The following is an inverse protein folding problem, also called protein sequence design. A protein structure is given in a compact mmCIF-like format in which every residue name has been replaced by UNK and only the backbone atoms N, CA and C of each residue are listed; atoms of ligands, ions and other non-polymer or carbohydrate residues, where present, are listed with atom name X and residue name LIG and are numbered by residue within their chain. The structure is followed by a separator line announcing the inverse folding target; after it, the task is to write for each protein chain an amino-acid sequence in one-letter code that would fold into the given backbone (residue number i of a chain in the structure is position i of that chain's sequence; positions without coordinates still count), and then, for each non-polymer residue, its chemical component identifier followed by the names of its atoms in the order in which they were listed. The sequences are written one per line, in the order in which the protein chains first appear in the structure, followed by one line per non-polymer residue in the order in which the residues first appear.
data_IF_088616175697
#
_entry.id   IF_088616175697
#
_cell.length_a   1.000
_cell.length_b   1.000
_cell.length_c   1.000
_cell.angle_alpha   90.00
_cell.angle_beta   90.00
_cell.angle_gamma   90.00
#
_symmetry.space_group_name_H-M   'P 1'
#
loop_
_entity.id
_entity.type
_entity.pdbx_description
1 polymer ?
#
# COMPACT_ATOMS: atom_id res chain seq x y z
N UNK A 1 10.13 -4.38 48.26
CA UNK A 1 9.91 -4.83 47.18
C UNK A 1 10.83 -4.33 45.86
N UNK A 2 11.91 -5.01 45.51
CA UNK A 2 12.55 -4.71 44.36
C UNK A 2 11.28 -4.49 43.09
N UNK A 3 11.11 -3.53 42.73
CA UNK A 3 11.00 -3.87 41.12
C UNK A 3 11.55 -4.24 40.32
N UNK A 4 11.32 -5.77 39.80
CA UNK A 4 11.69 -6.87 38.98
C UNK A 4 11.78 -5.66 37.43
N UNK A 5 13.12 -5.52 37.37
CA UNK A 5 13.32 -4.59 35.89
C UNK A 5 13.70 -5.36 34.80
N UNK A 6 12.58 -5.68 34.03
CA UNK A 6 12.94 -6.49 32.68
C UNK A 6 14.01 -6.09 31.70
N UNK A 7 14.64 -6.12 30.54
CA UNK A 7 14.85 -5.72 29.76
C UNK A 7 14.26 -5.36 28.49
N UNK A 8 14.03 -4.38 27.82
CA UNK A 8 13.30 -3.97 26.44
C UNK A 8 14.76 -3.96 25.49
N UNK A 9 14.45 -4.49 24.19
CA UNK A 9 15.32 -3.97 22.69
C UNK A 9 14.85 -2.52 22.11
N UNK A 10 15.64 -1.85 22.70
CA UNK A 10 15.17 -0.53 21.97
C UNK A 10 16.25 0.15 20.84
N UNK A 11 15.52 0.55 19.64
CA UNK A 11 16.50 0.97 18.58
C UNK A 11 16.93 2.50 18.51
N UNK A 12 18.34 2.58 18.34
CA UNK A 12 18.97 4.06 18.42
C UNK A 12 19.48 4.45 17.46
N UNK A 13 19.03 5.53 17.22
CA UNK A 13 20.13 6.35 15.84
C UNK A 13 21.13 6.79 16.36
N UNK A 14 22.62 6.80 15.74
CA UNK A 14 23.59 6.86 16.14
C UNK A 14 23.79 8.24 15.23
N UNK A 15 24.84 9.11 15.58
CA UNK A 15 25.30 10.73 15.57
C UNK A 15 25.65 10.37 13.78
N UNK A 16 26.45 9.83 13.64
CA UNK A 16 26.31 8.90 12.17
C UNK A 16 25.29 8.34 11.05
N UNK A 17 23.79 8.51 11.54
CA UNK A 17 23.13 7.73 11.16
C UNK A 17 23.30 6.25 11.01
N UNK A 18 23.72 5.90 11.82
CA UNK A 18 23.14 4.53 12.04
C UNK A 18 22.55 3.75 12.97
N UNK A 19 21.55 2.64 12.72
CA UNK A 19 20.65 2.04 13.41
C UNK A 19 21.54 1.46 14.07
N UNK A 20 21.70 0.93 15.75
CA UNK A 20 21.95 0.36 16.55
C UNK A 20 20.76 -0.13 17.50
N UNK A 21 21.03 -1.47 17.79
CA UNK A 21 19.49 -2.25 18.63
C UNK A 21 20.85 -1.76 19.68
N UNK A 22 19.76 -1.94 20.95
CA UNK A 22 20.26 -2.09 22.45
C UNK A 22 19.57 -2.39 23.66
N UNK A 23 19.71 -3.10 24.14
CA UNK A 23 18.90 -3.66 25.59
C UNK A 23 18.77 -2.86 26.78
N UNK A 24 17.86 -2.36 26.66
CA UNK A 24 17.66 -0.77 28.23
C UNK A 24 16.72 -1.45 29.29
N UNK A 25 16.73 -1.38 30.31
CA UNK A 25 15.73 -1.53 31.74
C UNK A 25 14.64 -0.59 31.45
N UNK A 26 13.43 -1.92 31.16
CA UNK A 26 12.19 -1.29 31.39
C UNK A 26 11.29 -1.62 32.74
N UNK A 27 10.26 -0.37 33.18
CA UNK A 27 8.79 -0.96 34.04
C UNK A 27 8.25 -1.83 33.36
N UNK A 28 7.98 -1.89 32.06
CA UNK A 28 6.69 -2.44 31.24
C UNK A 28 6.82 -3.72 31.17
N UNK A 29 5.56 -4.32 31.61
CA UNK A 29 5.63 -6.03 31.89
C UNK A 29 5.47 -6.46 30.01
N UNK A 30 6.51 -6.89 29.47
CA UNK A 30 7.08 -7.62 28.32
C UNK A 30 6.47 -9.25 28.23
N UNK A 31 5.29 -9.12 27.40
CA UNK A 31 5.07 -10.75 27.21
C UNK A 31 5.90 -11.41 26.73
N UNK A 32 5.64 -12.99 26.88
CA UNK A 32 6.86 -13.54 26.00
C UNK A 32 6.57 -13.79 24.67
N UNK A 33 5.60 -13.37 24.04
CA UNK A 33 5.52 -13.13 22.64
C UNK A 33 6.49 -12.13 22.13
N UNK A 34 6.45 -11.14 22.76
CA UNK A 34 7.43 -9.63 22.44
C UNK A 34 8.47 -9.79 23.32
N UNK A 35 9.13 -10.90 24.14
CA UNK A 35 10.61 -10.97 24.21
C UNK A 35 11.52 -11.98 23.43
N UNK A 36 10.73 -12.89 23.04
CA UNK A 36 11.10 -13.70 22.10
C UNK A 36 11.37 -13.13 20.37
N UNK A 37 10.29 -11.93 20.14
CA UNK A 37 10.34 -11.54 19.05
C UNK A 37 11.49 -10.68 18.89
N UNK A 38 11.87 -9.83 20.28
CA UNK A 38 13.04 -8.95 20.17
C UNK A 38 14.10 -9.28 20.23
N UNK A 39 14.45 -10.73 20.89
CA UNK A 39 15.98 -11.80 21.10
C UNK A 39 15.84 -12.01 19.53
N UNK A 40 15.39 -12.43 18.83
CA UNK A 40 15.07 -12.61 17.36
C UNK A 40 15.93 -11.50 16.29
N UNK A 41 14.96 -10.50 17.15
CA UNK A 41 15.33 -9.45 16.01
C UNK A 41 17.06 -8.88 16.29
N UNK A 42 17.16 -9.14 17.91
CA UNK A 42 18.68 -8.89 18.04
C UNK A 42 19.63 -9.78 17.66
N UNK A 43 19.53 -11.02 17.98
CA UNK A 43 20.44 -12.05 17.43
C UNK A 43 20.63 -11.78 15.49
N UNK A 44 19.47 -11.96 14.61
CA UNK A 44 19.61 -11.32 13.09
C UNK A 44 20.24 -9.86 12.43
N UNK A 45 20.65 -8.98 13.86
CA UNK A 45 21.20 -7.74 13.83
C UNK A 45 22.85 -8.31 13.91
N UNK A 46 22.85 -9.05 15.17
CA UNK A 46 24.28 -9.39 15.69
C UNK A 46 24.52 -9.97 14.55
N UNK A 47 24.57 -10.67 13.87
CA UNK A 47 25.34 -11.82 12.80
C UNK A 47 25.38 -10.76 11.25
N UNK A 48 25.09 -9.11 11.34
CA UNK A 48 25.52 -8.06 10.75
C UNK A 48 25.37 -8.42 9.18
N UNK A 49 24.07 -8.95 8.80
CA UNK A 49 23.69 -8.52 7.76
C UNK A 49 22.58 -7.83 7.80
N UNK A 50 22.13 -6.82 7.07
CA UNK A 50 21.31 -5.62 6.97
C UNK A 50 19.59 -6.04 6.70
N UNK A 51 19.38 -7.81 6.55
CA UNK A 51 18.25 -8.69 6.61
C UNK A 51 17.43 -8.36 7.94
N UNK A 52 18.06 -8.20 9.31
CA UNK A 52 17.51 -7.98 10.17
C UNK A 52 15.91 -6.65 9.74
N UNK A 53 16.32 -5.81 9.63
CA UNK A 53 15.28 -4.69 8.86
C UNK A 53 14.48 -5.40 8.07
N UNK A 54 14.64 -5.97 7.14
CA UNK A 54 13.94 -6.55 5.94
C UNK A 54 12.83 -7.34 7.03
N UNK A 55 13.48 -8.78 7.87
CA UNK A 55 13.00 -9.15 8.77
C UNK A 55 11.57 -8.31 9.76
N UNK A 56 12.49 -7.56 10.34
CA UNK A 56 11.52 -6.46 11.20
C UNK A 56 10.61 -6.15 10.00
N UNK A 57 10.55 -5.74 8.87
CA UNK A 57 9.36 -5.09 7.89
C UNK A 57 8.42 -6.36 7.70
N UNK A 58 8.61 -7.91 8.08
CA UNK A 58 7.86 -8.78 7.99
C UNK A 58 7.22 -9.22 8.87
N UNK A 59 7.50 -9.27 9.98
CA UNK A 59 7.09 -9.44 11.38
C UNK A 59 5.94 -8.57 12.09
N UNK A 60 5.18 -10.04 12.79
CA UNK A 60 3.44 -9.94 13.01
C UNK A 60 3.41 -8.25 13.73
N UNK A 61 2.44 -7.83 13.15
CA UNK A 61 2.30 -6.55 13.97
C UNK A 61 1.40 -6.49 15.17
N UNK A 62 0.51 -7.86 15.38
CA UNK A 62 0.09 -7.68 16.48
C UNK A 62 0.68 -7.61 17.68
N UNK A 63 2.24 -8.75 17.58
CA UNK A 63 2.87 -8.35 18.65
C UNK A 63 3.32 -6.88 18.97
N UNK A 64 3.17 -6.57 20.30
CA UNK A 64 3.84 -5.26 20.67
C UNK A 64 5.56 -5.18 20.70
N UNK A 65 5.95 -4.10 20.43
CA UNK A 65 7.43 -3.93 20.50
C UNK A 65 7.53 -2.10 21.01
N UNK A 66 8.59 -1.84 21.64
CA UNK A 66 8.48 -0.71 22.14
C UNK A 66 8.41 0.48 20.97
N UNK A 67 8.26 1.57 21.01
CA UNK A 67 7.76 2.63 20.20
C UNK A 67 8.94 3.02 19.31
N UNK A 68 10.05 2.64 19.29
CA UNK A 68 11.50 2.98 18.70
C UNK A 68 11.64 2.01 17.73
N UNK A 69 11.41 0.77 17.81
CA UNK A 69 11.56 -0.63 17.53
C UNK A 69 10.12 -0.99 16.62
N UNK A 70 9.03 0.01 16.94
CA UNK A 70 7.70 -0.30 16.40
C UNK A 70 7.85 0.40 14.97
N UNK A 71 8.10 1.68 15.27
CA UNK A 71 8.30 2.84 14.32
C UNK A 71 9.35 2.41 12.99
N UNK A 72 9.93 1.64 13.28
CA UNK A 72 10.92 1.35 12.41
C UNK A 72 10.30 -0.17 11.60
N UNK A 73 9.23 -1.26 12.55
CA UNK A 73 9.06 -1.89 12.57
C UNK A 73 7.66 -1.51 11.01
N UNK A 74 7.15 -0.20 11.29
CA UNK A 74 6.12 0.46 10.61
C UNK A 74 6.73 0.80 9.07
N UNK A 75 7.69 1.52 9.22
CA UNK A 75 8.94 1.40 7.95
C UNK A 75 9.75 0.76 6.83
N UNK A 76 9.82 -0.42 8.04
CA UNK A 76 10.29 -1.16 6.89
C UNK A 76 9.45 -2.30 6.25
N UNK A 77 8.22 -2.53 7.24
CA UNK A 77 6.86 -3.06 6.86
C UNK A 77 6.20 -2.31 5.63
N UNK A 78 6.28 -0.79 5.54
CA UNK A 78 5.95 -0.01 4.34
C UNK A 78 6.87 -0.73 3.19
N UNK A 79 7.77 -1.03 3.19
CA UNK A 79 9.20 -1.20 1.82
C UNK A 79 8.20 -2.99 1.84
N UNK A 80 8.21 -3.74 2.74
CA UNK A 80 7.61 -5.06 2.47
C UNK A 80 6.40 -5.53 1.80
N UNK A 81 5.53 -4.37 2.26
CA UNK A 81 3.69 -4.21 1.40
C UNK A 81 4.40 -3.87 0.14
N UNK A 82 4.81 -2.82 -0.25
CA UNK A 82 5.27 -2.22 -1.64
C UNK A 82 6.19 -2.89 -2.43
N UNK A 83 7.11 -3.98 -1.77
CA UNK A 83 7.55 -5.25 -2.65
C UNK A 83 7.19 -6.32 -2.51
N UNK A 84 5.92 -6.90 -1.90
CA UNK A 84 5.20 -8.07 -2.32
C UNK A 84 4.15 -7.37 -3.44
N UNK A 85 3.53 -6.32 -3.16
CA UNK A 85 2.21 -5.61 -4.35
C UNK A 85 3.18 -5.21 -6.23
N UNK A 86 4.69 -5.75 -6.10
CA UNK A 86 5.35 -5.34 -7.04
C UNK A 86 4.82 -6.32 -8.17
N UNK A 87 4.27 -6.49 -9.40
CA UNK A 87 4.44 -7.14 -10.35
C UNK A 87 5.09 -7.99 -10.77
N UNK A 88 4.91 -8.93 -11.02
CA UNK A 88 6.03 -9.52 -11.47
C UNK A 88 7.27 -9.73 -11.10
N UNK A 89 7.38 -9.56 -9.70
CA UNK A 89 8.43 -9.80 -8.46
C UNK A 89 9.38 -11.22 -8.72
N UNK A 90 8.42 -12.45 -9.25
CA UNK A 90 9.20 -13.38 -10.01
C UNK A 90 10.09 -13.64 -10.59
N UNK A 91 9.48 -12.25 -11.83
CA UNK A 91 10.26 -12.01 -13.02
C UNK A 91 11.49 -11.41 -12.51
N UNK A 92 11.15 -10.20 -11.85
CA UNK A 92 12.46 -9.18 -11.60
C UNK A 92 13.70 -9.51 -10.81
N UNK A 93 13.05 -10.06 -9.72
CA UNK A 93 13.88 -10.70 -8.68
C UNK A 93 14.72 -10.00 -8.13
N UNK A 94 16.35 -9.91 -8.10
CA UNK A 94 17.13 -9.41 -7.79
C UNK A 94 17.19 -7.90 -8.62
N UNK A 95 16.58 -7.73 -9.45
CA UNK A 95 16.60 -6.14 -10.35
C UNK A 95 15.37 -5.49 -9.75
N UNK A 96 14.57 -5.85 -9.12
CA UNK A 96 13.69 -5.23 -8.57
C UNK A 96 14.16 -4.00 -8.00
N UNK A 97 13.14 -2.21 -8.16
CA UNK A 97 13.92 -1.34 -7.41
C UNK A 97 12.58 -0.84 -6.84
N UNK A 98 12.35 -0.84 -5.62
CA UNK A 98 10.98 -0.30 -4.56
C UNK A 98 11.42 1.24 -4.58
N UNK A 99 10.34 2.53 -4.92
CA UNK A 99 11.05 3.64 -4.68
C UNK A 99 10.03 3.55 -3.73
N UNK A 100 10.34 4.98 -2.60
CA UNK A 100 9.82 5.91 -1.86
C UNK A 100 9.88 7.29 -2.47
N UNK A 101 8.43 7.51 -1.93
CA UNK A 101 8.05 9.30 -2.43
C UNK A 101 8.70 9.97 -1.59
N UNK A 102 8.85 11.43 -1.94
CA UNK A 102 9.17 12.66 -1.18
C UNK A 102 7.90 12.67 0.33
N UNK A 103 7.19 12.52 -0.41
CA UNK A 103 5.80 12.51 0.60
C UNK A 103 5.08 11.85 1.29
N UNK A 104 6.01 10.30 1.02
CA UNK A 104 5.96 8.82 2.34
C UNK A 104 7.53 9.48 3.32
N UNK A 105 8.31 9.73 2.69
CA UNK A 105 9.30 9.95 3.49
C UNK A 105 8.85 11.26 4.64
N UNK A 106 8.26 12.11 4.00
CA UNK A 106 7.55 13.40 5.11
C UNK A 106 6.86 12.89 6.03
N UNK A 107 5.69 11.93 5.69
CA UNK A 107 4.50 11.21 6.52
C UNK A 107 5.50 10.43 7.68
N UNK A 108 6.43 9.53 7.22
CA UNK A 108 7.59 8.99 8.61
C UNK A 108 7.89 9.57 9.26
N UNK A 109 8.84 11.33 8.91
CA UNK A 109 8.81 12.00 9.60
C UNK A 109 8.27 12.58 11.11
N UNK A 110 6.46 12.28 9.77
CA UNK A 110 5.57 13.52 11.22
C UNK A 110 5.44 12.36 12.41
N UNK A 111 5.27 10.73 12.54
CA UNK A 111 5.03 10.18 13.20
C UNK A 111 6.55 9.45 13.91
N UNK A 112 7.32 10.03 13.33
CA UNK A 112 8.30 9.58 14.46
C UNK A 112 7.91 9.62 16.45
N UNK A 113 8.04 8.23 16.65
CA UNK A 113 7.88 8.83 18.39
C UNK A 113 9.36 9.27 19.25
N UNK A 114 9.23 9.42 20.52
CA UNK A 114 10.49 9.81 21.08
C UNK A 114 11.26 8.95 21.81
N UNK A 115 12.57 8.41 20.75
CA UNK A 115 13.55 7.91 20.85
C UNK A 115 15.06 8.43 20.89
N UNK A 116 15.94 7.63 21.49
CA UNK A 116 17.43 8.15 21.77
C UNK A 116 17.75 8.14 19.83
N UNK A 117 18.50 9.33 19.67
CA UNK A 117 18.91 9.81 18.28
C UNK A 117 18.17 10.37 16.88
N UNK A 118 16.54 10.39 18.16
CA UNK A 118 15.78 11.13 16.88
C UNK A 118 15.96 12.09 16.27
N UNK A 119 16.78 12.99 16.55
CA UNK A 119 17.28 14.76 16.31
C UNK A 119 17.97 14.24 14.82
N UNK A 120 18.52 12.99 14.52
CA UNK A 120 19.48 12.55 14.03
C UNK A 120 18.62 11.98 12.57
N UNK A 121 16.68 11.40 13.01
CA UNK A 121 16.59 10.94 12.12
C UNK A 121 15.94 12.35 11.15
N UNK A 122 16.02 12.14 9.40
CA UNK A 122 15.90 12.64 8.28
C UNK A 122 15.25 12.22 7.04
N UNK A 123 15.38 13.16 6.19
CA UNK A 123 14.82 12.95 4.96
C UNK A 123 15.98 11.51 4.43
N UNK A 124 17.15 12.27 4.33
CA UNK A 124 18.45 11.74 3.61
C UNK A 124 18.59 10.23 4.45
N UNK A 125 18.10 10.19 5.78
CA UNK A 125 18.71 9.00 6.79
C UNK A 125 17.53 7.62 6.35
N UNK A 126 15.98 7.98 5.74
CA UNK A 126 15.29 7.14 5.67
C UNK A 126 15.41 6.82 3.96
N UNK A 127 15.87 7.67 3.42
CA UNK A 127 16.03 7.47 1.78
C UNK A 127 16.99 5.99 1.72
N UNK A 128 18.24 6.70 2.75
CA UNK A 128 19.29 5.69 2.62
C UNK A 128 19.09 4.24 3.16
N UNK A 129 18.51 4.15 4.64
CA UNK A 129 17.66 2.84 5.28
C UNK A 129 16.89 2.18 4.02
N UNK A 130 15.83 3.19 3.38
CA UNK A 130 15.18 2.43 1.98
C UNK A 130 15.97 1.78 0.66
N UNK A 131 16.80 2.35 0.42
CA UNK A 131 17.91 1.95 -0.21
C UNK A 131 18.99 0.80 0.34
N UNK A 132 19.06 0.76 1.53
CA UNK A 132 19.79 -0.10 1.81
C UNK A 132 19.17 -1.45 2.01
N UNK A 133 17.42 -1.54 2.31
CA UNK A 133 16.39 -2.57 2.43
C UNK A 133 16.33 -3.32 0.98
N UNK A 134 16.20 -2.79 0.01
CA UNK A 134 16.11 -2.59 -1.53
C UNK A 134 17.62 -3.76 -1.84
N UNK A 135 18.58 -3.29 -1.11
CA UNK A 135 19.80 -4.14 -1.42
C UNK A 135 20.02 -5.48 -0.66
N UNK A 136 19.59 -5.19 0.26
CA UNK A 136 19.75 -6.78 1.06
C UNK A 136 18.62 -7.51 0.56
N UNK A 137 17.60 -7.11 0.45
CA UNK A 137 16.41 -7.79 -0.57
C UNK A 137 16.93 -8.76 -1.98
N UNK A 138 17.80 -7.93 -2.85
CA UNK A 138 18.10 -8.05 -4.18
C UNK A 138 19.52 -9.18 -3.69
N UNK A 139 20.38 -9.01 -2.69
CA UNK A 139 21.83 -9.80 -2.97
C UNK A 139 20.96 -11.35 -1.66
N UNK A 140 20.20 -11.14 -1.10
CA UNK A 140 19.81 -12.10 -0.28
C UNK A 140 18.66 -13.24 -1.66
N UNK A 141 17.64 -12.85 -2.31
CA UNK A 141 17.30 -13.29 -3.26
C UNK A 141 17.90 -13.92 -4.49
N UNK A 142 18.94 -13.00 -4.80
CA UNK A 142 20.11 -14.18 -5.79
C UNK A 142 20.96 -14.94 -5.18
N UNK A 143 20.96 -15.11 -4.16
CA UNK A 143 21.69 -15.81 -3.62
C UNK A 143 20.36 -17.41 -3.20
N UNK A 144 19.11 -16.91 -3.10
CA UNK A 144 18.03 -18.06 -2.83
C UNK A 144 17.75 -18.89 -4.32
N UNK A 145 17.96 -20.01 -3.91
CA UNK A 145 17.53 -21.20 -5.55
C UNK A 145 15.80 -21.16 -5.19
N UNK A 146 15.18 -20.85 -4.46
CA UNK A 146 14.06 -20.73 -4.62
C UNK A 146 12.87 -20.30 -5.12
N UNK A 147 11.69 -20.19 -5.10
CA UNK A 147 10.80 -18.93 -5.82
C UNK A 147 11.06 -17.41 -4.67
N UNK A 148 10.59 -16.38 -5.05
CA UNK A 148 10.32 -14.93 -4.09
C UNK A 148 9.34 -15.50 -3.08
N UNK A 149 8.35 -16.32 -3.62
CA UNK A 149 7.07 -16.69 -2.46
C UNK A 149 8.02 -17.17 -1.61
N UNK A 150 8.59 -18.26 -1.65
CA UNK A 150 9.50 -19.29 -0.78
C UNK A 150 10.05 -18.86 -0.13
N UNK A 151 11.10 -17.69 -0.47
CA UNK A 151 11.59 -16.49 0.35
C UNK A 151 11.03 -15.86 1.44
N UNK A 152 10.22 -15.02 1.04
CA UNK A 152 8.96 -14.43 1.93
C UNK A 152 8.72 -15.18 3.08
N UNK A 153 7.79 -16.42 2.56
CA UNK A 153 7.58 -17.10 3.68
C UNK A 153 8.27 -17.37 4.45
N UNK A 154 9.98 -17.41 4.32
CA UNK A 154 10.72 -17.73 5.63
C UNK A 154 10.92 -16.57 6.22
N UNK A 155 10.41 -15.37 6.18
CA UNK A 155 10.09 -14.20 7.30
C UNK A 155 9.04 -14.08 7.41
N UNK A 156 8.03 -13.92 6.66
CA UNK A 156 6.19 -14.12 7.24
C UNK A 156 5.68 -15.16 6.75
N UNK A 157 5.39 -16.12 7.40
CA UNK A 157 4.49 -17.43 6.62
C UNK A 157 3.00 -16.91 6.35
N UNK A 158 2.83 -15.18 6.77
CA UNK A 158 1.30 -15.61 5.93
C UNK A 158 1.75 -14.23 5.29
N UNK A 159 2.61 -14.07 5.08
CA UNK A 159 2.61 -13.28 4.14
C UNK A 159 2.71 -13.72 1.82
N UNK A 160 1.50 -13.29 1.76
CA UNK A 160 1.40 -13.67 0.38
C UNK A 160 1.97 -12.41 -0.57
N UNK A 161 2.70 -13.44 -1.50
CA UNK A 161 3.42 -12.01 -2.76
C UNK A 161 1.94 -12.11 -3.37
N UNK A 162 1.65 -10.78 -3.29
CA UNK A 162 0.60 -9.65 -4.13
C UNK A 162 1.09 -9.59 -5.35
N UNK A 163 0.49 -10.76 -6.32
CA UNK A 163 0.30 -10.48 -8.02
C UNK A 163 0.30 -11.56 -8.12
N UNK A 164 -0.38 -12.78 -8.08
CA UNK A 164 -0.97 -13.42 -9.22
C UNK A 164 -2.88 -13.17 -9.61
N UNK A 165 -3.20 -12.22 -8.90
CA UNK A 165 -4.57 -12.31 -9.21
C UNK A 165 -4.84 -10.79 -9.58
N UNK A 166 -4.98 -10.00 -10.57
CA UNK A 166 -5.24 -8.78 -10.31
C UNK A 166 -6.94 -8.28 -10.74
N UNK A 167 -7.46 -7.33 -9.83
CA UNK A 167 -9.11 -6.58 -10.38
C UNK A 167 -8.42 -5.61 -11.66
N UNK A 168 -9.15 -5.51 -12.50
CA UNK A 168 -9.13 -4.52 -13.18
C UNK A 168 -10.46 -3.77 -13.25
N UNK A 169 -10.55 -2.83 -12.86
CA UNK A 169 -11.52 -1.16 -13.04
C UNK A 169 -11.45 -0.06 -13.79
N UNK A 170 -12.21 -0.20 -15.10
CA UNK A 170 -11.50 1.14 -16.30
C UNK A 170 -13.37 1.54 -16.42
N UNK A 171 -13.41 2.78 -17.70
CA UNK A 171 -14.02 3.60 -17.53
C UNK A 171 -14.56 2.73 -18.58
N UNK A 172 -16.06 2.70 -19.17
CA UNK A 172 -16.63 2.24 -20.14
C UNK A 172 -17.55 3.20 -20.50
N UNK A 173 -18.06 3.48 -22.30
CA UNK A 173 -18.53 4.43 -22.46
C UNK A 173 -20.33 4.30 -22.77
N UNK A 174 -20.44 3.33 -22.11
CA UNK A 174 -22.06 3.03 -21.73
C UNK A 174 -22.43 4.08 -20.51
N UNK A 175 -23.23 4.40 -20.65
CA UNK A 175 -24.45 5.31 -19.55
C UNK A 175 -24.82 4.69 -18.53
N UNK A 176 -25.07 3.88 -18.85
CA UNK A 176 -25.95 2.93 -17.72
C UNK A 176 -25.22 1.94 -16.63
N UNK A 177 -24.24 1.44 -17.40
CA UNK A 177 -22.34 0.83 -16.66
C UNK A 177 -21.50 1.20 -17.24
N UNK A 178 -21.39 2.36 -16.45
CA UNK A 178 -20.47 3.52 -17.21
C UNK A 178 -19.06 2.62 -16.72
N UNK A 179 -18.71 1.25 -16.13
CA UNK A 179 -17.77 0.95 -15.41
C UNK A 179 -17.42 -0.57 -16.11
N UNK A 180 -16.17 -0.70 -16.23
CA UNK A 180 -16.26 -2.64 -17.10
C UNK A 180 -15.04 -3.03 -16.05
N UNK A 181 -15.45 -4.23 -15.12
CA UNK A 181 -14.67 -4.75 -14.64
C UNK A 181 -14.20 -6.21 -15.34
N UNK A 182 -13.31 -6.80 -14.31
CA UNK A 182 -12.52 -8.04 -14.94
C UNK A 182 -11.69 -8.59 -13.87
N UNK A 183 -11.83 -9.39 -13.46
CA UNK A 183 -10.65 -10.60 -12.88
C UNK A 183 -9.79 -11.00 -13.49
N UNK A 184 -7.64 -10.94 -13.46
CA UNK A 184 -7.08 -11.92 -14.13
C UNK A 184 -6.19 -12.14 -13.65
N UNK A 185 -5.21 -13.17 -13.86
CA UNK A 185 -4.20 -14.08 -13.67
C UNK A 185 -3.25 -13.70 -14.11
N UNK A 186 -2.10 -13.86 -13.59
CA UNK A 186 -0.49 -13.73 -14.09
C UNK A 186 -0.22 -15.36 -14.20
N UNK A 187 0.06 -15.73 -15.61
CA UNK A 187 0.49 -17.31 -15.78
C UNK A 187 2.02 -17.31 -15.85
N UNK A 188 2.52 -18.24 -15.34
CA UNK A 188 4.24 -18.65 -15.58
C UNK A 188 4.88 -18.09 -16.85
N UNK A 189 5.92 -17.26 -16.30
CA UNK A 189 6.99 -16.91 -17.72
C UNK A 189 7.14 -17.59 -18.31
N UNK A 190 7.14 -16.78 -19.97
CA UNK A 190 6.95 -17.80 -21.03
C UNK A 190 8.49 -17.78 -21.21
N UNK A 191 9.21 -18.42 -22.60
CA UNK A 191 10.11 -18.73 -22.54
C UNK A 191 11.46 -17.18 -23.02
N UNK A 192 10.94 -15.93 -22.69
CA UNK A 192 11.53 -15.17 -23.00
C UNK A 192 11.32 -14.18 -21.71
N UNK A 193 10.38 -14.69 -20.31
CA UNK A 193 11.03 -13.95 -19.14
C UNK A 193 9.65 -13.14 -18.85
N UNK A 194 8.99 -13.03 -20.16
CA UNK A 194 7.86 -12.55 -19.54
C UNK A 194 6.19 -13.26 -18.94
N UNK A 195 5.84 -12.32 -17.99
CA UNK A 195 4.37 -13.11 -17.93
C UNK A 195 3.39 -12.45 -18.49
N UNK A 196 2.27 -13.27 -18.54
CA UNK A 196 0.59 -12.94 -19.39
C UNK A 196 -0.33 -12.94 -18.18
N UNK A 197 -1.13 -11.65 -18.47
CA UNK A 197 -2.24 -11.20 -17.96
C UNK A 197 -3.26 -12.38 -18.62
N UNK A 198 -3.69 -13.40 -17.79
CA UNK A 198 -5.06 -14.21 -19.08
C UNK A 198 -6.44 -13.64 -17.63
N UNK A 199 -7.72 -13.65 -18.00
CA UNK A 199 -9.07 -14.09 -17.84
C UNK A 199 -8.73 -15.11 -16.63
N UNK A 200 -9.37 -14.80 -15.32
CA UNK A 200 -9.42 -15.57 -14.37
C UNK A 200 -10.19 -16.67 -14.80
N UNK A 201 -10.97 -16.43 -15.58
CA UNK A 201 -11.77 -18.02 -16.11
C UNK A 201 -10.60 -19.08 -16.54
N UNK A 202 -9.59 -18.52 -17.27
CA UNK A 202 -8.52 -19.12 -17.96
C UNK A 202 -8.19 -20.29 -17.24
N UNK A 203 -7.89 -19.86 -15.89
CA UNK A 203 -7.12 -20.27 -14.64
C UNK A 203 -7.94 -21.82 -14.12
N UNK A 204 -9.36 -21.67 -14.84
CA UNK A 204 -10.17 -22.81 -14.16
C UNK A 204 -9.73 -24.35 -15.39
N UNK A 205 -9.69 -23.44 -16.46
CA UNK A 205 -9.72 -24.62 -17.89
C UNK A 205 -8.04 -24.95 -17.42
N UNK A 206 -7.10 -23.78 -17.35
CA UNK A 206 -5.48 -24.14 -17.59
C UNK A 206 -5.54 -25.28 -16.24
N UNK A 207 -5.92 -24.92 -14.80
CA UNK A 207 -5.76 -26.00 -14.02
C UNK A 207 -6.75 -26.87 -13.13
N UNK A 208 -7.38 -27.08 -14.39
CA UNK A 208 -8.40 -28.32 -14.33
C UNK A 208 -7.99 -29.50 -13.69
N UNK A 209 -6.61 -30.22 -13.84
CA UNK A 209 -5.97 -31.26 -13.58
C UNK A 209 -5.05 -31.07 -12.63
N UNK A 210 -4.85 -29.74 -12.42
CA UNK A 210 -4.09 -29.38 -10.81
C UNK A 210 -4.33 -28.66 -9.58
N UNK A 211 -5.07 -29.57 -8.93
CA UNK A 211 -6.15 -28.81 -7.91
C UNK A 211 -5.42 -28.19 -6.76
N UNK A 212 -4.12 -28.50 -6.34
CA UNK A 212 -3.81 -27.47 -5.40
C UNK A 212 -2.91 -25.96 -5.97
N UNK A 213 -2.20 -26.12 -7.37
CA UNK A 213 -2.39 -24.46 -7.96
C UNK A 213 -4.02 -23.53 -8.08
N UNK A 214 -5.19 -24.38 -7.87
CA UNK A 214 -6.28 -23.65 -8.43
C UNK A 214 -6.60 -23.38 -7.22
N UNK A 215 -6.26 -24.05 -5.87
CA UNK A 215 -7.03 -24.08 -4.59
C UNK A 215 -6.37 -22.85 -4.46
N UNK A 216 -4.69 -22.90 -4.74
CA UNK A 216 -4.11 -21.63 -4.14
C UNK A 216 -4.64 -20.19 -4.86
N UNK A 217 -4.60 -20.49 -5.99
CA UNK A 217 -5.55 -19.06 -6.76
C UNK A 217 -6.46 -18.65 -5.87
N UNK A 218 -7.62 -19.91 -5.63
CA UNK A 218 -8.97 -19.75 -5.25
C UNK A 218 -8.97 -18.67 -3.93
N UNK A 219 -7.75 -19.43 -3.32
CA UNK A 219 -7.37 -19.23 -1.65
C UNK A 219 -7.38 -17.67 -1.48
N UNK A 220 -6.86 -16.82 -2.41
CA UNK A 220 -6.27 -15.35 -2.42
C UNK A 220 -7.78 -14.54 -3.05
N UNK A 221 -8.72 -15.45 -3.16
CA UNK A 221 -10.07 -14.78 -3.37
C UNK A 221 -10.72 -15.03 -2.71
N UNK A 222 -11.09 -16.02 -2.07
CA UNK A 222 -11.82 -16.03 -1.04
C UNK A 222 -11.44 -15.56 0.40
N UNK A 223 -10.32 -15.02 0.59
CA UNK A 223 -9.67 -14.55 1.64
C UNK A 223 -9.95 -12.61 1.68
N UNK A 224 -9.97 -11.92 0.21
CA UNK A 224 -11.11 -11.18 -0.13
C UNK A 224 -12.41 -11.56 -0.15
N UNK A 225 -13.22 -12.25 -0.53
CA UNK A 225 -14.66 -12.64 0.09
C UNK A 225 -14.69 -12.21 1.22
N UNK A 226 -13.96 -12.38 2.08
CA UNK A 226 -14.60 -12.77 3.62
C UNK A 226 -14.46 -10.68 4.13
N UNK A 227 -13.78 -10.35 3.37
CA UNK A 227 -13.88 -8.87 3.91
C UNK A 227 -14.69 -7.88 2.98
N UNK A 228 -15.29 -8.35 2.16
CA UNK A 228 -16.27 -7.67 0.61
C UNK A 228 -17.03 -8.56 0.57
N UNK A 229 -18.33 -7.74 0.87
CA UNK A 229 -19.71 -8.29 0.21
C UNK A 229 -19.70 -8.17 -1.04
N UNK A 230 -18.88 -7.00 -1.87
CA UNK A 230 -19.53 -7.38 -3.34
C UNK A 230 -18.51 -8.49 -3.71
N UNK A 231 -17.21 -8.35 -3.72
CA UNK A 231 -16.53 -9.77 -3.87
C UNK A 231 -16.95 -11.07 -3.49
N UNK A 232 -17.47 -11.45 -2.78
CA UNK A 232 -18.64 -12.49 -2.16
C UNK A 232 -19.52 -13.03 -2.87
N UNK A 233 -20.55 -12.04 -3.61
CA UNK A 233 -21.32 -12.05 -4.07
C UNK A 233 -21.08 -12.48 -5.67
N UNK A 234 -20.13 -12.16 -6.40
CA UNK A 234 -19.40 -11.92 -7.86
C UNK A 234 -19.05 -13.55 -7.74
N UNK A 235 -18.45 -14.15 -6.57
CA UNK A 235 -17.57 -15.64 -6.21
C UNK A 235 -18.69 -16.77 -6.42
N UNK A 236 -20.09 -16.50 -5.22
CA UNK A 236 -21.45 -17.02 -5.29
C UNK A 236 -22.02 -16.90 -6.53
N UNK A 237 -22.13 -16.19 -7.15
CA UNK A 237 -22.70 -16.14 -8.81
C UNK A 237 -21.70 -16.98 -9.88
N UNK A 238 -20.65 -16.74 -9.50
CA UNK A 238 -19.32 -17.33 -10.58
C UNK A 238 -19.23 -15.89 -11.42
N UNK A 239 -19.73 -14.74 -11.20
CA UNK A 239 -19.59 -13.72 -12.11
C UNK A 239 -18.37 -13.01 -12.24
N UNK A 240 -17.57 -13.58 -11.06
CA UNK A 240 -15.98 -12.89 -11.40
C UNK A 240 -15.05 -13.57 -12.40
N UNK A 241 -15.65 -14.55 -12.44
CA UNK A 241 -14.64 -15.18 -13.66
C UNK A 241 -15.08 -14.64 -14.89
N UNK A 242 -16.29 -13.39 -15.28
CA UNK A 242 -16.50 -12.96 -16.34
C UNK A 242 -16.08 -11.63 -16.26
N UNK A 243 -15.89 -10.66 -17.66
CA UNK A 243 -16.43 -9.32 -17.56
C UNK A 243 -17.39 -9.09 -17.26
N UNK A 244 -17.53 -7.68 -16.38
CA UNK A 244 -18.86 -7.38 -15.74
C UNK A 244 -18.69 -6.19 -15.86
N UNK A 245 -19.87 -5.48 -16.60
CA UNK A 245 -20.13 -4.05 -16.57
C UNK A 245 -21.17 -3.91 -15.10
N UNK A 246 -20.71 -2.53 -14.74
CA UNK A 246 -20.67 -1.62 -13.36
C UNK A 246 -21.33 -0.25 -13.67
N UNK A 247 -22.29 -0.41 -12.96
CA UNK A 247 -23.08 0.90 -11.93
C UNK A 247 -21.63 1.66 -11.52
N UNK A 248 -22.04 2.88 -10.82
CA UNK A 248 -21.41 3.68 -10.18
C UNK A 248 -21.31 3.79 -8.94
N UNK A 249 -22.66 2.89 -8.47
CA UNK A 249 -22.18 2.14 -7.16
C UNK A 249 -21.66 0.96 -6.72
N UNK A 250 -21.59 0.50 -7.81
CA UNK A 250 -20.34 -0.82 -7.82
C UNK A 250 -19.36 -0.53 -7.53
N UNK A 251 -19.01 0.35 -8.57
CA UNK A 251 -17.52 1.24 -9.12
C UNK A 251 -16.71 1.75 -7.71
N UNK A 252 -18.03 2.16 -7.50
CA UNK A 252 -17.46 3.28 -5.61
C UNK A 252 -17.32 2.21 -4.35
N UNK A 253 -18.11 1.20 -4.48
CA UNK A 253 -17.78 -0.30 -3.70
C UNK A 253 -16.33 -0.54 -3.41
N UNK A 254 -16.45 -1.07 -4.80
CA UNK A 254 -15.30 -1.43 -4.98
C UNK A 254 -13.64 -0.40 -5.09
N UNK A 255 -13.87 0.58 -5.24
CA UNK A 255 -12.55 2.04 -4.97
C UNK A 255 -12.52 1.69 -3.79
N UNK A 256 -13.20 1.99 -2.51
CA UNK A 256 -13.24 2.01 -1.27
C UNK A 256 -12.54 0.53 -0.58
N UNK A 257 -12.69 -0.80 -1.31
CA UNK A 257 -11.94 -1.54 -0.71
C UNK A 257 -10.91 -2.17 -1.47
N UNK A 258 -10.53 -1.70 -2.18
CA UNK A 258 -8.73 -1.46 -2.70
C UNK A 258 -7.86 -2.30 -1.58
N UNK A 259 -8.08 -1.27 -0.36
CA UNK A 259 -6.96 -1.81 0.53
C UNK A 259 -7.40 -2.94 1.17
N UNK A 260 -8.08 -3.82 1.35
CA UNK A 260 -8.95 -4.54 1.80
C UNK A 260 -7.89 -5.66 0.64
N UNK A 261 -8.80 -5.64 -0.68
CA UNK A 261 -8.50 -6.68 -1.92
C UNK A 261 -6.81 -6.74 -2.10
N UNK A 262 -5.86 -5.34 -1.79
CA UNK A 262 -4.48 -5.40 -1.51
C UNK A 262 -3.89 -6.32 -1.02
N UNK A 263 -4.46 -6.33 0.71
CA UNK A 263 -3.98 -6.63 2.16
C UNK A 263 -4.55 -8.55 1.50
N UNK A 264 -5.39 -8.63 0.94
CA UNK A 264 -5.60 -10.33 0.43
C UNK A 264 -5.08 -10.66 -0.35
N UNK A 265 -3.85 -10.20 -1.14
CA UNK A 265 -3.07 -10.25 -2.29
C UNK A 265 -3.53 -10.33 -3.39
N UNK A 266 -4.46 -9.51 -4.02
CA UNK A 266 -5.09 -8.79 -5.12
C UNK A 266 -4.80 -7.65 -5.23
N UNK A 267 -3.95 -7.22 -6.78
CA UNK A 267 -4.05 -5.99 -7.14
C UNK A 267 -4.82 -5.26 -8.19
N UNK A 268 -5.40 -3.98 -7.73
CA UNK A 268 -6.45 -3.19 -8.14
C UNK A 268 -5.86 -2.40 -9.06
N UNK A 269 -5.81 -2.52 -10.41
CA UNK A 269 -5.32 -1.77 -11.55
C UNK A 269 -6.81 -0.71 -11.71
N UNK A 270 -6.25 0.52 -12.04
CA UNK A 270 -7.22 1.66 -12.29
C UNK A 270 -6.70 2.92 -12.58
N UNK A 271 -7.69 3.34 -13.29
CA UNK A 271 -7.50 4.68 -13.62
C UNK A 271 -5.92 5.32 -12.81
N UNK A 272 -5.22 6.32 -13.40
CA UNK A 272 -4.55 7.04 -12.61
C UNK A 272 -4.95 8.09 -11.77
N UNK A 273 -6.69 8.67 -12.18
CA UNK A 273 -6.79 9.53 -11.14
C UNK A 273 -7.75 9.33 -10.08
N UNK A 274 -7.78 8.03 -10.00
CA UNK A 274 -8.75 7.73 -8.47
C UNK A 274 -7.58 7.27 -7.70
N UNK A 275 -6.16 7.25 -7.94
CA UNK A 275 -4.90 6.82 -7.21
C UNK A 275 -4.74 8.36 -6.32
N UNK A 276 -4.82 7.67 -4.38
CA UNK A 276 -4.49 8.88 -3.57
C UNK A 276 -4.97 10.61 -3.84
N UNK A 277 -4.30 11.17 -3.08
CA UNK A 277 -5.13 12.57 -2.90
C UNK A 277 -5.15 13.47 -3.43
N UNK A 278 -5.09 12.88 -5.31
CA UNK A 278 -5.69 13.93 -6.76
C UNK A 278 -6.83 14.17 -6.79
N UNK A 279 -7.95 12.98 -5.99
CA UNK A 279 -9.43 13.54 -5.61
C UNK A 279 -9.65 14.77 -5.20
N UNK A 280 -8.88 15.36 -4.50
CA UNK A 280 -9.55 16.04 -2.76
C UNK A 280 -9.98 17.58 -3.82
N UNK A 281 -10.86 17.95 -3.46
CA UNK A 281 -11.60 19.16 -3.06
C UNK A 281 -10.50 20.34 -2.83
N UNK A 282 -10.35 21.25 -3.57
CA UNK A 282 -9.63 22.31 -2.98
C UNK A 282 -9.85 23.77 -3.65
N UNK A 283 -10.28 24.44 -2.54
CA UNK A 283 -10.86 25.55 -2.77
C UNK A 283 -9.70 26.68 -3.03
N UNK A 284 -9.48 27.21 -3.92
CA UNK A 284 -8.66 28.42 -4.31
C UNK A 284 -9.30 29.99 -4.31
N UNK A 285 -8.75 30.52 -3.33
CA UNK A 285 -9.46 32.12 -3.19
C UNK A 285 -8.21 33.15 -4.10
N UNK A 286 -8.92 33.62 -5.52
CA UNK A 286 -7.88 34.84 -5.96
C UNK A 286 -8.80 35.98 -6.31
N UNK A 287 -8.00 36.81 -5.52
CA UNK A 287 -8.38 38.47 -5.35
C UNK A 287 -7.92 38.87 -6.99
N UNK A 288 -9.47 39.46 -7.31
CA UNK A 288 -8.86 40.18 -8.88
C UNK A 288 -8.28 40.88 -8.98
N UNK A 289 -7.18 41.19 -9.64
CA UNK A 289 -6.40 41.84 -10.53
C UNK A 289 -7.05 43.62 -11.15
N UNK A 290 -7.84 43.91 -10.11
CA UNK A 290 -8.84 45.11 -11.43
C UNK A 290 -8.30 46.12 -10.30
N UNK A 291 -7.21 46.79 -11.42
CA UNK A 291 -6.42 48.08 -10.52
C UNK A 291 -7.25 49.68 -10.15
N UNK A 292 -7.13 49.47 -8.72
CA UNK A 292 -8.15 50.43 -8.21
C UNK A 292 -8.61 51.74 -8.86
N UNK A 293 -9.32 51.83 -9.73
CA UNK A 293 -9.77 53.30 -10.24
C UNK A 293 -9.94 54.62 -9.00
N UNK A 294 -9.24 55.30 -8.33
CA UNK A 294 -9.43 56.65 -7.42
C UNK A 294 -10.25 56.34 -6.53
N UNK A 295 -10.11 56.62 -5.19
CA UNK A 295 -10.96 57.08 -3.76
C UNK A 295 -12.47 56.94 -4.01
N UNK A 296 -12.95 56.21 -2.91
CA UNK A 296 -13.72 55.71 -2.11
C UNK A 296 -13.75 54.84 -1.72
N UNK A 297 -15.03 54.88 -0.09
CA UNK A 297 -15.04 53.37 0.11
C UNK A 297 -15.58 52.09 -0.22
N UNK A 298 -16.25 51.97 -1.37
CA UNK A 298 -16.17 51.16 -1.76
C UNK A 298 -15.61 50.36 -2.78
N UNK A 299 -13.99 50.37 -2.81
CA UNK A 299 -13.01 49.06 -2.69
C UNK A 299 -13.59 47.86 -2.19
N UNK A 300 -14.48 47.58 -2.50
CA UNK A 300 -15.14 46.12 -2.18
C UNK A 300 -14.42 44.88 -2.60
N UNK A 301 -13.47 44.17 -2.20
CA UNK A 301 -12.28 43.14 -2.26
C UNK A 301 -13.38 42.62 -3.30
N UNK A 302 -13.09 42.19 -4.61
CA UNK A 302 -14.02 40.88 -5.53
C UNK A 302 -13.00 39.69 -4.93
N UNK A 303 -13.54 38.92 -4.34
CA UNK A 303 -13.07 37.98 -4.06
C UNK A 303 -13.89 36.79 -5.23
N UNK A 304 -13.25 35.85 -5.92
CA UNK A 304 -13.27 35.30 -6.96
C UNK A 304 -13.29 33.45 -6.05
N UNK A 305 -14.10 33.12 -5.86
CA UNK A 305 -13.87 31.58 -4.95
C UNK A 305 -14.06 30.65 -6.52
N UNK A 306 -12.81 30.11 -6.41
CA UNK A 306 -13.02 29.07 -7.16
C UNK A 306 -12.66 27.23 -6.53
N UNK A 307 -13.68 26.57 -6.87
CA UNK A 307 -13.42 25.35 -6.59
C UNK A 307 -12.77 24.33 -7.51
N UNK A 308 -12.09 23.78 -7.19
CA UNK A 308 -11.52 22.80 -7.59
C UNK A 308 -11.33 21.24 -7.17
N UNK A 309 -11.26 20.40 -8.36
CA UNK A 309 -11.03 18.75 -7.83
C UNK A 309 -9.79 18.35 -8.44
N UNK A 310 -9.23 17.95 -7.62
CA UNK A 310 -7.53 17.73 -8.19
C UNK A 310 -7.21 19.04 -8.75
N UNK A 311 -6.85 18.86 -10.30
CA UNK A 311 -6.37 20.04 -10.85
C UNK A 311 -7.94 20.45 -12.04
N UNK A 312 -8.68 20.22 -11.45
CA UNK A 312 -9.92 20.47 -12.91
C UNK A 312 -10.95 21.44 -11.75
N UNK A 313 -10.87 22.68 -12.55
CA UNK A 313 -11.68 23.58 -11.73
C UNK A 313 -12.95 23.37 -12.16
N UNK A 314 -14.05 22.95 -10.86
CA UNK A 314 -15.64 22.64 -11.15
C UNK A 314 -16.08 23.85 -10.79
N UNK A 315 -17.19 24.00 -11.44
CA UNK A 315 -18.42 25.03 -11.39
C UNK A 315 -19.39 24.91 -10.10
N UNK A 316 -19.95 25.84 -9.62
CA UNK A 316 -21.02 25.45 -8.82
C UNK A 316 -22.30 24.45 -8.93
N UNK A 317 -22.42 24.81 -10.28
CA UNK A 317 -23.62 24.11 -10.53
C UNK A 317 -23.09 22.13 -10.35
N UNK A 318 -21.85 22.06 -11.13
CA UNK A 318 -21.51 20.51 -11.04
C UNK A 318 -21.06 20.21 -9.18
N UNK A 319 -20.63 21.35 -8.57
CA UNK A 319 -20.38 20.74 -6.94
C UNK A 319 -21.99 20.90 -6.67
N UNK A 320 -22.85 21.45 -6.66
CA UNK A 320 -24.17 21.21 -6.61
C UNK A 320 -24.61 19.47 -6.61
N UNK A 321 -24.17 19.24 -8.10
CA UNK A 321 -24.17 18.04 -8.89
C UNK A 321 -23.44 16.91 -7.60
N UNK A 322 -22.50 17.29 -7.49
CA UNK A 322 -21.78 16.17 -6.28
C UNK A 322 -22.45 16.41 -4.86
N UNK A 323 -22.66 16.93 -4.78
CA UNK A 323 -23.07 17.33 -3.02
C UNK A 323 -24.49 16.60 -3.04
N UNK A 324 -25.46 16.51 -3.94
CA UNK A 324 -26.55 15.81 -4.13
C UNK A 324 -26.71 14.38 -4.88
N UNK A 325 -25.88 13.61 -5.45
CA UNK A 325 -25.34 12.66 -5.95
C UNK A 325 -25.04 11.31 -4.99
N UNK A 326 -26.15 10.36 -4.44
CA UNK A 326 -26.03 9.51 -3.73
C UNK A 326 -25.14 8.55 -3.48
N UNK A 327 -24.69 8.34 -5.17
CA UNK A 327 -23.54 7.05 -5.13
C UNK A 327 -22.33 7.36 -5.04
N UNK A 328 -22.05 8.53 -4.63
CA UNK A 328 -20.42 8.62 -4.03
C UNK A 328 -18.92 8.85 -5.52
N UNK A 329 -19.50 8.59 -6.54
CA UNK A 329 -18.87 9.23 -7.91
C UNK A 329 -19.91 9.90 -8.85
N UNK A 330 -19.05 10.78 -9.36
CA UNK A 330 -19.91 11.99 -10.35
C UNK A 330 -18.97 12.01 -11.66
N UNK A 331 -19.74 12.27 -12.43
CA UNK A 331 -19.57 12.63 -13.92
C UNK A 331 -19.32 14.24 -14.27
N UNK A 332 -17.61 14.44 -13.97
CA UNK A 332 -17.27 15.77 -14.75
C UNK A 332 -16.09 15.91 -15.61
N UNK A 333 -16.56 16.98 -16.27
CA UNK A 333 -15.52 17.51 -17.58
C UNK A 333 -14.68 15.72 -18.36
N UNK A 334 -15.70 14.74 -18.48
CA UNK A 334 -15.57 13.46 -19.25
C UNK A 334 -14.24 12.46 -18.41
N UNK A 335 -14.37 12.82 -16.84
CA UNK A 335 -14.56 11.70 -16.30
C UNK A 335 -14.88 11.14 -14.85
N UNK A 336 -15.02 10.05 -14.64
CA UNK A 336 -15.50 10.12 -13.34
C UNK A 336 -14.60 10.34 -11.97
N UNK A 337 -15.44 10.78 -11.01
CA UNK A 337 -14.32 11.42 -9.64
C UNK A 337 -15.37 11.27 -8.69
#
# INVERSE_FOLDING_TARGET
MEQMTTQELNLVILPNGTLHLEWMDTRDAITKSSGLLQKEIFERFADNTDLWLLFLGFSDPQISLPPSLDYWRRFSGAFARKLCQTPDLEALRDRVKISITEEELKTHLAFAPMMTGAEYLREELLEAQWTRLNQAFSLAIQAYEGSVEDFIRTYSPNAHLVGRIFFHLVENKNHEYPFAFMATYTTRLDRQGKSKHLPLKHALEEYKKDNEKLLELLTTVHLAEKGSRLIGELLETGELFHPLAWTSAEAFAFLKEIPLYEESGILCRIPNWWKGKQSGVRLNFSLGDKKPSLAGMDAILSFNAQLFLGDTQISEEEARRLLSESEGLAFIKNRWV
#
